data_IF_000742426163
#
_entry.id   IF_000742426163
#
_cell.length_a   1.000
_cell.length_b   1.000
_cell.length_c   1.000
_cell.angle_alpha   90.00
_cell.angle_beta   90.00
_cell.angle_gamma   90.00
#
_symmetry.space_group_name_H-M   'P 1'
#
loop_
_entity.id
_entity.type
_entity.pdbx_description
1 polymer ?
#
# COMPACT_ATOMS: atom_id res chain seq x y z
N UNK A 1 8.09 11.73 -13.21
CA UNK A 1 8.40 11.16 -11.65
C UNK A 1 7.43 10.78 -10.53
N UNK A 2 7.71 10.01 -9.77
CA UNK A 2 6.33 9.85 -8.62
C UNK A 2 6.49 10.36 -7.23
N UNK A 3 5.48 11.33 -6.50
CA UNK A 3 5.85 11.95 -4.95
C UNK A 3 4.57 11.02 -4.35
N UNK A 4 4.99 10.70 -3.36
CA UNK A 4 3.91 10.22 -2.39
C UNK A 4 3.86 10.86 -1.05
N UNK A 5 3.11 10.90 -0.60
CA UNK A 5 3.18 11.36 0.42
C UNK A 5 2.81 10.46 1.44
N UNK A 6 3.68 10.07 2.71
CA UNK A 6 2.67 9.27 3.87
C UNK A 6 2.17 9.69 5.02
N UNK A 7 1.51 8.85 5.97
CA UNK A 7 0.62 9.02 6.74
C UNK A 7 -0.37 9.83 6.84
N UNK A 8 -0.48 9.38 5.99
CA UNK A 8 -2.03 10.32 5.59
C UNK A 8 -3.30 10.22 6.27
N UNK A 9 -4.36 11.10 6.29
CA UNK A 9 -5.24 10.30 7.12
C UNK A 9 -6.74 10.83 6.79
N UNK A 10 -6.33 12.38 6.47
CA UNK A 10 -7.71 12.79 5.29
C UNK A 10 -7.08 13.50 4.20
N UNK A 11 -8.11 13.78 3.30
CA UNK A 11 -8.26 14.38 2.19
C UNK A 11 -7.54 15.41 1.98
N UNK A 12 -8.00 16.55 3.24
CA UNK A 12 -7.20 17.71 3.48
C UNK A 12 -5.86 17.62 3.47
N UNK A 13 -5.05 16.93 4.00
CA UNK A 13 -3.69 16.52 4.37
C UNK A 13 -3.48 16.86 2.96
N UNK A 14 -3.46 15.92 2.14
CA UNK A 14 -3.08 16.00 0.51
C UNK A 14 -3.24 17.11 -0.13
N UNK A 15 -4.04 17.67 -0.20
CA UNK A 15 -4.61 18.99 -0.80
C UNK A 15 -3.50 19.69 -0.53
N UNK A 16 -3.05 20.20 0.89
CA UNK A 16 -2.49 21.08 1.81
C UNK A 16 -0.62 20.59 0.81
N UNK A 17 -0.39 19.67 1.06
CA UNK A 17 1.22 19.44 0.39
C UNK A 17 0.92 19.48 -0.71
N UNK A 18 0.20 19.05 -1.51
CA UNK A 18 -0.43 18.92 -2.76
C UNK A 18 -0.14 20.19 -3.65
N UNK A 19 -0.39 21.33 -2.60
CA UNK A 19 -0.65 23.00 -3.20
C UNK A 19 1.20 23.53 -2.79
N UNK A 20 1.84 22.59 -2.21
CA UNK A 20 3.49 22.89 -1.38
C UNK A 20 3.85 22.57 -2.80
N UNK A 21 3.72 21.47 -2.86
CA UNK A 21 4.26 20.55 -4.17
C UNK A 21 4.47 21.14 -5.45
N UNK A 22 3.48 21.39 -5.69
CA UNK A 22 3.05 22.31 -6.96
C UNK A 22 3.88 23.81 -7.18
N UNK A 23 3.77 24.65 -6.23
CA UNK A 23 4.39 25.55 -5.97
C UNK A 23 6.27 25.27 -6.21
N UNK A 24 6.27 24.62 -5.64
CA UNK A 24 8.36 23.99 -5.79
C UNK A 24 8.29 23.54 -7.10
N UNK A 25 7.61 22.94 -7.64
CA UNK A 25 7.10 22.35 -8.89
C UNK A 25 7.59 23.86 -10.22
N UNK A 26 6.68 24.10 -10.23
CA UNK A 26 6.59 25.70 -10.73
C UNK A 26 8.07 26.64 -10.46
N UNK A 27 8.37 26.44 -9.44
CA UNK A 27 9.66 27.46 -8.77
C UNK A 27 10.41 26.84 -9.76
N UNK A 28 11.07 25.29 -9.95
CA UNK A 28 11.82 24.91 -10.64
C UNK A 28 11.57 24.43 -12.31
N UNK A 29 10.79 24.35 -12.41
CA UNK A 29 9.89 24.87 -14.19
C UNK A 29 10.90 25.97 -13.78
N UNK A 30 10.45 27.26 -13.79
CA UNK A 30 10.62 28.29 -14.06
C UNK A 30 12.28 28.57 -13.81
N UNK A 31 12.97 28.05 -12.70
CA UNK A 31 14.55 28.31 -12.70
C UNK A 31 15.29 27.97 -13.52
N UNK A 32 15.00 26.36 -13.77
CA UNK A 32 15.71 25.27 -15.26
C UNK A 32 15.89 26.02 -16.10
N UNK A 33 14.22 26.44 -16.89
CA UNK A 33 13.66 26.27 -17.91
C UNK A 33 13.34 24.75 -18.37
N UNK A 34 13.20 23.93 -17.53
CA UNK A 34 12.71 22.43 -18.39
C UNK A 34 11.37 22.50 -17.71
N UNK A 35 10.62 21.66 -18.64
CA UNK A 35 9.29 21.89 -18.37
C UNK A 35 9.48 19.63 -18.05
N UNK A 36 8.63 19.59 -16.80
CA UNK A 36 8.40 18.06 -16.89
C UNK A 36 7.23 17.47 -16.35
N UNK A 37 6.57 16.46 -15.64
CA UNK A 37 5.30 16.19 -15.22
C UNK A 37 5.62 15.47 -14.31
N UNK A 38 4.81 15.45 -13.31
CA UNK A 38 4.82 14.24 -11.97
C UNK A 38 3.32 14.15 -11.36
N UNK A 39 3.57 12.96 -10.58
CA UNK A 39 2.54 11.89 -10.45
C UNK A 39 2.68 11.87 -9.28
N UNK A 40 1.59 12.76 -8.17
CA UNK A 40 1.74 12.41 -6.82
C UNK A 40 0.45 11.92 -6.37
N UNK A 41 0.94 10.60 -5.39
CA UNK A 41 0.39 9.63 -4.75
C UNK A 41 0.25 9.97 -2.96
N UNK A 42 -0.30 8.66 -2.78
CA UNK A 42 -0.40 8.53 -1.07
C UNK A 42 -0.43 7.44 -0.43
N UNK A 43 0.81 7.25 0.28
CA UNK A 43 0.54 5.65 1.10
C UNK A 43 -0.46 5.53 2.02
N UNK A 44 -1.16 4.64 1.83
CA UNK A 44 -2.35 4.11 2.76
C UNK A 44 -1.59 3.75 3.56
N UNK A 45 -1.46 3.64 4.62
CA UNK A 45 -0.83 3.07 5.76
C UNK A 45 -1.14 3.69 7.12
N UNK A 46 -2.63 3.89 7.32
CA UNK A 46 -3.60 4.34 8.66
C UNK A 46 -4.46 3.75 8.22
N UNK A 47 -5.54 3.36 9.22
CA UNK A 47 -6.71 2.70 8.78
C UNK A 47 -7.60 3.68 8.40
N UNK A 48 -7.59 5.19 8.81
CA UNK A 48 -8.61 5.89 8.45
C UNK A 48 -8.29 6.55 6.71
N UNK A 49 -7.57 6.78 6.95
CA UNK A 49 -6.79 6.32 5.32
C UNK A 49 -7.63 4.98 4.28
N UNK A 50 -7.31 3.99 4.78
CA UNK A 50 -8.00 3.02 4.08
C UNK A 50 -9.60 3.43 4.05
N UNK A 51 -10.17 3.78 4.88
CA UNK A 51 -11.58 4.00 5.32
C UNK A 51 -12.28 4.98 4.39
N UNK A 52 -10.94 5.81 4.17
CA UNK A 52 -11.58 7.50 3.24
C UNK A 52 -10.96 7.21 2.30
N UNK A 53 -10.37 5.63 1.44
CA UNK A 53 -9.28 6.05 0.13
C UNK A 53 -10.36 6.30 -1.05
N UNK A 54 -11.46 6.81 -1.15
CA UNK A 54 -12.25 7.09 -2.08
C UNK A 54 -12.42 8.74 -2.22
N UNK A 55 -12.00 9.70 -0.81
CA UNK A 55 -11.77 11.00 -0.89
C UNK A 55 -10.69 10.96 -0.89
N UNK A 56 -9.74 10.31 -1.08
CA UNK A 56 -8.33 10.48 -1.15
C UNK A 56 -7.47 10.38 -2.36
N UNK A 57 -8.19 9.41 -3.34
CA UNK A 57 -8.24 9.19 -4.38
C UNK A 57 -8.46 10.09 -5.78
N UNK A 58 -9.28 11.19 -5.24
CA UNK A 58 -9.65 12.05 -6.18
C UNK A 58 -8.49 13.38 -6.55
N UNK A 59 -7.61 12.96 -5.38
CA UNK A 59 -6.22 14.21 -5.25
C UNK A 59 -5.17 13.49 -5.73
N UNK A 60 -4.96 12.19 -5.69
CA UNK A 60 -3.80 11.08 -6.10
C UNK A 60 -4.16 10.60 -7.41
N UNK A 61 -2.60 10.07 -8.11
CA UNK A 61 -2.81 9.41 -9.15
C UNK A 61 -2.64 8.07 -8.66
N UNK A 62 -2.15 7.35 -7.65
CA UNK A 62 -2.02 6.10 -7.04
C UNK A 62 -1.69 6.44 -6.02
N UNK A 63 -2.49 5.12 -5.34
CA UNK A 63 -2.20 4.48 -3.88
C UNK A 63 -1.75 3.36 -3.37
N UNK A 64 -0.55 3.39 -2.54
CA UNK A 64 0.83 2.52 -2.02
C UNK A 64 -0.08 2.16 -1.07
N UNK A 65 -0.54 0.89 -0.72
CA UNK A 65 -0.60 0.58 0.84
C UNK A 65 0.34 -0.06 1.68
N UNK A 66 0.93 0.64 2.41
CA UNK A 66 2.36 0.85 3.50
C UNK A 66 2.01 -0.44 4.54
N UNK A 67 1.97 -1.57 4.55
CA UNK A 67 1.32 -2.53 5.56
C UNK A 67 2.05 -2.76 6.71
N UNK A 68 3.09 -2.41 6.65
CA UNK A 68 3.90 -2.20 7.59
C UNK A 68 3.19 -1.45 8.70
N UNK A 69 2.76 0.03 8.43
CA UNK A 69 2.47 0.58 9.53
C UNK A 69 0.71 0.55 9.84
N UNK A 70 0.32 -0.25 8.77
CA UNK A 70 -0.90 -0.22 8.40
C UNK A 70 -1.53 -1.47 9.49
N UNK A 71 -0.61 -2.40 9.53
CA UNK A 71 -0.72 -3.44 10.44
C UNK A 71 -0.15 -2.84 11.90
N UNK A 72 0.72 -2.31 12.27
CA UNK A 72 0.79 -1.52 13.25
C UNK A 72 -0.46 -0.98 13.89
N UNK A 73 -1.03 -0.35 13.06
CA UNK A 73 -2.11 0.44 13.59
C UNK A 73 -3.35 -0.53 13.66
N UNK A 74 -3.43 -1.14 13.07
CA UNK A 74 -4.60 -1.84 12.45
C UNK A 74 -4.98 -3.17 14.03
N UNK A 75 -3.80 -3.61 14.32
CA UNK A 75 -4.03 -4.61 15.69
C UNK A 75 -3.27 -3.66 16.49
N UNK A 76 -3.01 -2.26 17.05
CA UNK A 76 -2.23 -1.70 17.92
C UNK A 76 -1.19 -1.93 18.44
N UNK A 77 -0.05 -2.37 17.89
CA UNK A 77 1.28 -3.03 18.04
C UNK A 77 2.04 -2.26 17.32
N UNK A 78 3.20 -2.17 18.57
CA UNK A 78 4.49 -1.59 18.00
C UNK A 78 5.49 -2.88 16.93
N UNK A 79 5.73 -2.44 16.21
CA UNK A 79 6.86 -3.60 15.64
C UNK A 79 8.01 -3.89 16.24
N UNK A 80 8.52 -3.06 16.93
CA UNK A 80 9.48 -3.34 17.67
C UNK A 80 9.54 -4.13 18.81
N UNK A 81 8.06 -3.44 19.18
CA UNK A 81 8.08 -4.47 20.81
C UNK A 81 7.38 -5.72 20.60
N UNK A 82 6.60 -6.23 19.64
CA UNK A 82 5.65 -7.01 19.20
C UNK A 82 6.60 -8.52 19.06
N UNK A 83 7.47 -8.58 18.69
CA UNK A 83 8.73 -9.75 18.55
C UNK A 83 8.93 -10.11 20.55
N UNK A 84 8.60 -9.79 21.55
CA UNK A 84 8.54 -10.04 22.41
C UNK A 84 7.62 -10.87 23.01
N UNK A 85 6.44 -10.99 22.53
CA UNK A 85 5.07 -11.78 23.06
C UNK A 85 4.39 -12.26 21.61
N UNK A 86 4.79 -12.09 20.36
CA UNK A 86 3.85 -12.40 19.43
C UNK A 86 4.49 -13.87 18.73
N UNK A 87 5.35 -14.79 19.59
CA UNK A 87 5.69 -16.09 19.87
C UNK A 87 4.98 -17.10 20.94
N UNK A 88 4.46 -16.15 21.72
CA UNK A 88 3.60 -16.99 22.95
C UNK A 88 2.18 -16.40 22.39
N UNK A 89 2.09 -15.94 21.39
CA UNK A 89 0.32 -15.34 20.51
C UNK A 89 0.61 -16.71 19.72
N UNK A 90 1.36 -16.71 18.78
CA UNK A 90 1.33 -18.04 18.18
C UNK A 90 1.06 -19.01 18.62
N UNK A 91 1.50 -19.44 19.71
CA UNK A 91 2.25 -21.13 20.17
C UNK A 91 0.69 -20.97 20.90
N UNK A 92 -0.44 -20.28 21.46
CA UNK A 92 -1.65 -20.24 21.98
C UNK A 92 -2.45 -20.02 20.81
N UNK A 93 -2.03 -20.28 19.57
CA UNK A 93 -3.03 -19.87 18.50
C UNK A 93 -3.97 -18.86 18.51
N UNK A 94 -3.50 -17.73 18.92
CA UNK A 94 -4.43 -16.84 19.15
C UNK A 94 -4.15 -15.99 17.58
N UNK A 95 -2.93 -16.24 16.98
CA UNK A 95 -2.58 -15.66 15.96
C UNK A 95 -2.33 -17.35 15.05
N UNK A 96 -2.63 -17.28 13.47
CA UNK A 96 -1.80 -18.17 13.04
C UNK A 96 -0.08 -18.18 12.56
N UNK A 97 -0.11 -16.91 12.39
CA UNK A 97 1.50 -16.36 12.38
C UNK A 97 1.92 -15.06 12.70
N UNK A 98 2.88 -14.64 12.83
CA UNK A 98 3.01 -13.28 13.04
C UNK A 98 2.38 -12.60 11.95
N UNK A 99 2.32 -11.15 12.08
CA UNK A 99 1.21 -10.35 11.20
C UNK A 99 1.59 -9.80 10.13
N UNK A 100 3.36 -9.41 10.57
CA UNK A 100 4.43 -8.56 10.40
C UNK A 100 5.28 -9.41 9.28
N UNK A 101 4.79 -10.74 9.59
CA UNK A 101 5.68 -12.06 8.11
C UNK A 101 4.91 -12.12 6.79
N UNK A 102 3.73 -12.72 7.95
CA UNK A 102 2.23 -12.73 6.74
C UNK A 102 0.97 -11.88 6.39
N UNK A 103 0.72 -11.41 5.51
CA UNK A 103 -0.12 -10.33 5.73
C UNK A 103 -1.62 -11.29 6.13
N UNK A 104 -1.96 -10.54 7.52
CA UNK A 104 -3.33 -10.68 8.10
C UNK A 104 -4.64 -10.32 6.85
N UNK A 105 -5.39 -11.30 6.59
CA UNK A 105 -6.05 -11.05 5.53
C UNK A 105 -7.63 -10.94 5.72
N UNK A 106 -7.84 -11.22 7.19
CA UNK A 106 -9.02 -11.09 8.14
C UNK A 106 -8.86 -9.57 8.08
N UNK A 107 -8.29 -8.98 9.02
CA UNK A 107 -8.37 -7.73 9.48
C UNK A 107 -7.56 -6.42 8.38
N UNK A 108 -6.16 -6.66 8.56
CA UNK A 108 -5.16 -5.97 7.60
C UNK A 108 -6.02 -5.90 5.87
N UNK A 109 -6.05 -7.19 5.27
CA UNK A 109 -6.59 -6.93 4.00
C UNK A 109 -7.96 -7.16 4.34
N UNK A 110 -8.73 -6.59 4.67
CA UNK A 110 -10.23 -6.31 4.84
C UNK A 110 -10.00 -4.95 4.33
N UNK A 111 -9.06 -3.84 5.16
CA UNK A 111 -9.02 -2.77 4.93
C UNK A 111 -8.11 -2.38 3.59
N UNK A 112 -7.13 -3.32 3.06
CA UNK A 112 -6.92 -3.05 2.34
C UNK A 112 -7.77 -3.32 0.77
N UNK A 113 -8.61 -4.27 0.39
CA UNK A 113 -10.10 -4.39 -0.19
C UNK A 113 -10.74 -3.53 0.25
N UNK A 114 -10.85 -2.99 1.50
CA UNK A 114 -11.98 -1.63 1.15
C UNK A 114 -11.87 -0.63 0.63
N UNK A 115 -10.27 -0.18 0.83
CA UNK A 115 -9.34 1.09 0.77
C UNK A 115 -9.01 0.57 -0.83
N UNK A 116 -9.00 -0.43 -1.49
CA UNK A 116 -8.93 0.09 -2.86
C UNK A 116 -10.19 -0.33 -4.17
N UNK A 117 -11.48 -1.03 -2.99
CA UNK A 117 -13.01 -0.47 -3.71
C UNK A 117 -13.09 0.61 -3.53
N UNK A 118 -13.19 1.43 -2.29
CA UNK A 118 -13.38 2.67 -2.47
C UNK A 118 -12.71 3.98 -2.74
N UNK A 119 -11.13 3.66 -3.45
CA UNK A 119 -10.59 4.03 -4.63
C UNK A 119 -11.08 4.01 -6.09
N UNK A 120 -11.51 3.11 -6.41
CA UNK A 120 -11.55 2.63 -7.34
C UNK A 120 -13.13 3.24 -8.10
N UNK A 121 -14.16 3.08 -6.39
CA UNK A 121 -15.36 3.72 -7.31
C UNK A 121 -15.58 5.26 -7.23
N UNK A 122 -13.81 6.06 -7.01
CA UNK A 122 -14.23 7.54 -7.07
C UNK A 122 -13.58 7.40 -8.21
N UNK A 123 -12.28 6.99 -8.73
CA UNK A 123 -11.56 6.72 -9.49
C UNK A 123 -10.85 5.38 -10.00
N UNK A 124 -11.86 4.86 -11.35
CA UNK A 124 -11.85 3.56 -12.08
C UNK A 124 -10.40 3.09 -12.40
N UNK A 125 -9.61 4.49 -13.19
CA UNK A 125 -8.00 4.18 -13.50
C UNK A 125 -7.27 4.09 -12.21
N UNK A 126 -6.94 4.37 -10.68
CA UNK A 126 -6.16 4.65 -9.97
C UNK A 126 -5.57 3.60 -9.82
N UNK A 127 -4.31 4.01 -10.17
CA UNK A 127 -3.08 2.87 -9.91
C UNK A 127 -2.88 2.57 -8.48
N UNK A 128 -2.93 1.06 -7.96
CA UNK A 128 -3.09 0.40 -6.62
C UNK A 128 -2.03 -0.42 -6.49
N UNK A 129 -1.08 0.25 -5.43
CA UNK A 129 0.09 -0.90 -4.80
C UNK A 129 -0.32 -1.58 -4.13
N UNK A 130 0.77 -2.44 -3.02
CA UNK A 130 1.40 -2.78 -2.10
C UNK A 130 2.68 -2.70 -2.09
N UNK A 131 3.36 -1.85 -0.81
CA UNK A 131 4.97 -1.67 -0.39
C UNK A 131 5.06 -2.31 1.10
N UNK A 132 6.17 -2.59 1.32
CA UNK A 132 6.68 -2.90 2.32
C UNK A 132 6.60 -5.00 2.36
N UNK A 133 7.40 -5.39 3.55
CA UNK A 133 7.63 -6.75 3.78
C UNK A 133 6.95 -8.22 3.30
N UNK A 134 5.47 -7.62 3.47
CA UNK A 134 4.32 -8.14 2.22
C UNK A 134 4.45 -8.37 1.11
N UNK A 135 5.11 -7.43 0.26
CA UNK A 135 5.07 -7.36 -0.82
C UNK A 135 5.95 -8.15 -2.00
N UNK A 136 6.53 -8.73 -1.38
CA UNK A 136 7.35 -9.85 -1.32
C UNK A 136 6.99 -11.45 -1.13
N UNK A 137 5.81 -11.93 -0.63
CA UNK A 137 5.48 -13.28 0.04
C UNK A 137 4.45 -13.42 -1.14
N UNK A 138 4.35 -14.80 -1.72
CA UNK A 138 3.60 -15.27 -2.76
C UNK A 138 1.91 -15.45 -2.46
N UNK A 139 1.71 -15.37 -0.83
CA UNK A 139 -0.05 -15.60 -0.53
C UNK A 139 -0.26 -13.97 -0.71
N UNK A 140 0.40 -12.76 -0.12
CA UNK A 140 0.29 -11.74 -0.22
C UNK A 140 0.13 -11.14 -1.93
N UNK A 141 0.96 -11.44 -2.32
CA UNK A 141 0.60 -11.00 -4.02
C UNK A 141 -0.71 -12.22 -4.07
N UNK A 142 -0.99 -13.03 -4.41
CA UNK A 142 -1.79 -14.09 -4.69
C UNK A 142 -3.29 -13.32 -3.70
N UNK A 143 -3.66 -12.41 -2.83
CA UNK A 143 -4.23 -11.53 -2.32
C UNK A 143 -4.42 -10.24 -3.21
N UNK A 144 -3.33 -9.40 -3.38
CA UNK A 144 -3.69 -8.52 -4.03
C UNK A 144 -4.00 -8.61 -5.57
N UNK A 145 -3.64 -9.80 -6.38
CA UNK A 145 -4.43 -9.96 -7.65
C UNK A 145 -5.78 -10.48 -7.22
N UNK A 146 -6.22 -10.98 -6.38
CA UNK A 146 -7.44 -11.37 -6.35
C UNK A 146 -8.01 -10.32 -6.20
N UNK A 147 -7.80 -8.95 -5.96
CA UNK A 147 -8.36 -7.82 -5.44
C UNK A 147 -7.69 -6.68 -6.25
N UNK A 148 -7.21 -7.04 -7.67
CA UNK A 148 -6.72 -6.70 -8.81
C UNK A 148 -5.69 -5.27 -8.65
N UNK A 149 -4.55 -5.34 -7.42
CA UNK A 149 -3.83 -4.21 -7.69
C UNK A 149 -2.84 -4.36 -8.41
N UNK A 150 -2.50 -3.16 -8.88
CA UNK A 150 -1.39 -3.22 -10.31
C UNK A 150 -0.14 -3.65 -10.14
N UNK A 151 0.54 -3.50 -9.33
CA UNK A 151 1.55 -3.88 -8.30
C UNK A 151 2.18 -4.25 -7.45
N UNK A 152 2.93 -4.93 -7.20
CA UNK A 152 3.90 -5.35 -5.66
C UNK A 152 5.16 -4.59 -6.12
N UNK A 153 5.53 -3.92 -4.55
CA UNK A 153 7.14 -3.50 -4.47
C UNK A 153 7.88 -4.07 -3.00
N UNK A 154 8.69 -4.90 -3.10
CA UNK A 154 9.67 -5.22 -2.56
C UNK A 154 11.06 -5.50 -2.67
N UNK A 155 11.62 -5.23 -1.36
CA UNK A 155 13.29 -5.01 -1.45
C UNK A 155 13.67 -5.89 -2.07
N UNK A 156 15.23 -5.28 -2.93
CA UNK A 156 15.72 -5.91 -4.31
C UNK A 156 15.55 -7.27 -4.31
N UNK A 157 16.29 -8.34 -3.16
CA UNK A 157 16.26 -9.66 -3.31
C UNK A 157 15.21 -10.47 -3.00
N UNK A 158 14.35 -9.50 -2.93
CA UNK A 158 12.86 -10.52 -2.97
C UNK A 158 12.25 -10.36 -4.22
N UNK A 159 12.83 -9.39 -5.61
CA UNK A 159 11.97 -9.25 -6.50
C UNK A 159 11.93 -10.39 -7.46
N UNK A 160 13.13 -11.22 -7.50
CA UNK A 160 13.35 -12.72 -8.28
C UNK A 160 11.85 -13.52 -7.69
N UNK A 161 11.98 -13.65 -6.89
CA UNK A 161 10.86 -14.16 -5.86
C UNK A 161 9.69 -13.89 -6.44
N UNK A 162 9.07 -12.53 -5.78
CA UNK A 162 8.10 -12.24 -6.64
C UNK A 162 7.71 -12.01 -7.55
N UNK A 163 8.76 -12.20 -8.73
CA UNK A 163 8.02 -12.32 -9.93
C UNK A 163 7.94 -13.58 -10.40
N UNK A 164 8.93 -14.80 -9.64
CA UNK A 164 8.36 -16.08 -9.76
C UNK A 164 6.67 -15.94 -9.65
N UNK A 165 6.35 -15.98 -8.21
CA UNK A 165 5.35 -16.20 -7.59
C UNK A 165 3.83 -15.40 -8.64
N UNK A 166 4.10 -14.49 -8.85
CA UNK A 166 3.17 -13.59 -9.58
C UNK A 166 3.05 -14.58 -11.22
N UNK A 167 4.01 -14.78 -11.81
CA UNK A 167 4.03 -15.53 -12.93
C UNK A 167 3.44 -16.83 -12.71
N UNK A 168 3.59 -17.73 -11.26
CA UNK A 168 3.12 -19.02 -11.02
C UNK A 168 1.51 -18.55 -11.26
N UNK A 169 1.35 -18.09 -10.37
CA UNK A 169 -0.54 -17.32 -9.69
C UNK A 169 -1.11 -17.26 -11.21
N UNK A 170 -0.16 -16.46 -12.25
CA UNK A 170 -1.00 -15.78 -13.20
C UNK A 170 -1.43 -17.42 -14.63
N UNK A 171 -0.01 -18.33 -14.48
CA UNK A 171 -0.47 -19.42 -15.06
C UNK A 171 -1.55 -20.41 -14.43
N UNK A 172 -1.88 -20.26 -12.80
CA UNK A 172 -2.79 -21.20 -11.96
C UNK A 172 -3.99 -20.73 -12.74
N UNK A 173 -4.05 -19.50 -12.47
CA UNK A 173 -5.86 -18.45 -13.14
C UNK A 173 -6.02 -19.02 -14.24
N UNK A 174 -5.56 -19.18 -15.11
CA UNK A 174 -5.97 -19.59 -16.67
C UNK A 174 -6.36 -21.12 -16.64
N UNK A 175 -6.01 -21.94 -15.78
CA UNK A 175 -6.18 -23.65 -16.12
C UNK A 175 -7.75 -23.47 -15.31
N UNK A 176 -8.29 -22.47 -14.48
CA UNK A 176 -9.49 -22.41 -13.87
C UNK A 176 -10.66 -21.32 -14.81
#
# INVERSE_FOLDING_TARGET
PEIMIPLVSAKREVELVKSRIDAVASEVRTKTGSNFDYRLGVMVETPRAALRAGDIALNSAFLSFGTNDLTQMTYGLSRDDAGRFMGAYVQQEVFPEDPFHTLDTEGVGELLRLGAERARLADPDIIISICGEHGGSPESIAFCRQNNFNYVSCSPFRVPVARLAAAQLAISDKRH
#
